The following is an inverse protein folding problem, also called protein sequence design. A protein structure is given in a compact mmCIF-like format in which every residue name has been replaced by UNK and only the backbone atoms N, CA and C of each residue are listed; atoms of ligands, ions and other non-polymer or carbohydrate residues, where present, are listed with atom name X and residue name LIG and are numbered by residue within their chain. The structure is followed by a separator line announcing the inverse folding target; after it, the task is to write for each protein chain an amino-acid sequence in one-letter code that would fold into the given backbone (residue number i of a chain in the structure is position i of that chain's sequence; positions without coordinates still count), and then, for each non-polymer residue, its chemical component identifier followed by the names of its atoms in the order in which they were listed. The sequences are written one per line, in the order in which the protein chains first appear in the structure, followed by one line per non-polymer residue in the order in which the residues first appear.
data_IF_121458079495
#
_entry.id   IF_121458079495
#
_cell.length_a   1.000
_cell.length_b   1.000
_cell.length_c   1.000
_cell.angle_alpha   90.00
_cell.angle_beta   90.00
_cell.angle_gamma   90.00
#
_symmetry.space_group_name_H-M   'P 1'
#
loop_
_entity.id
_entity.type
_entity.pdbx_description
1 polymer ?
#
# COMPACT_ATOMS: atom_id res chain seq x y z
N UNK A 1 56.43 -3.10 -9.39
CA UNK A 1 55.85 -2.71 -9.90
C UNK A 1 54.10 -3.87 -9.41
N UNK A 2 54.18 -3.19 -7.95
CA UNK A 2 52.66 -3.91 -7.64
C UNK A 2 51.47 -3.39 -8.38
N UNK A 3 50.53 -4.64 -9.14
CA UNK A 3 49.25 -4.52 -9.75
C UNK A 3 48.65 -4.52 -8.66
N UNK A 4 48.24 -2.83 -8.40
CA UNK A 4 46.46 -2.96 -7.82
C UNK A 4 45.16 -3.89 -8.13
N UNK A 5 45.03 -5.22 -7.96
CA UNK A 5 44.23 -5.41 -8.80
C UNK A 5 42.35 -4.88 -7.91
N UNK A 6 42.00 -3.96 -8.63
CA UNK A 6 40.73 -3.67 -8.05
C UNK A 6 39.88 -4.71 -8.68
N UNK A 7 39.37 -5.04 -7.36
CA UNK A 7 38.28 -6.49 -7.55
C UNK A 7 36.72 -5.83 -8.24
N UNK A 8 36.63 -6.30 -8.66
CA UNK A 8 35.19 -6.21 -9.67
C UNK A 8 34.17 -6.00 -8.22
N UNK A 9 33.47 -4.63 -8.08
CA UNK A 9 32.08 -4.79 -7.59
C UNK A 9 31.15 -5.32 -8.38
N UNK A 10 31.18 -6.79 -8.17
CA UNK A 10 29.75 -7.60 -8.33
C UNK A 10 28.23 -6.64 -7.52
N UNK A 11 28.06 -5.82 -8.77
CA UNK A 11 26.75 -4.90 -7.80
C UNK A 11 25.63 -6.35 -7.74
N UNK A 12 25.63 -6.97 -6.44
CA UNK A 12 24.17 -8.35 -6.80
C UNK A 12 23.13 -7.22 -7.29
N UNK A 13 22.37 -7.38 -8.74
CA UNK A 13 21.26 -7.41 -9.30
C UNK A 13 20.60 -7.72 -8.00
N UNK A 14 19.88 -7.39 -7.03
CA UNK A 14 19.48 -8.20 -6.20
C UNK A 14 17.85 -8.04 -6.99
N UNK A 15 17.63 -9.38 -7.65
CA UNK A 15 16.47 -9.35 -8.39
C UNK A 15 15.35 -9.74 -7.77
N UNK A 16 14.53 -8.21 -7.87
CA UNK A 16 13.45 -7.91 -7.64
C UNK A 16 12.62 -9.48 -7.39
N UNK A 17 12.44 -9.40 -5.92
CA UNK A 17 11.51 -10.47 -5.57
C UNK A 17 10.46 -9.41 -5.97
N UNK A 18 9.63 -10.03 -6.75
CA UNK A 18 8.07 -9.81 -7.11
C UNK A 18 7.75 -9.85 -5.70
N UNK A 19 7.29 -8.79 -5.26
CA UNK A 19 6.33 -8.80 -3.65
C UNK A 19 5.88 -9.70 -3.46
N UNK A 20 5.87 -11.38 -2.60
CA UNK A 20 5.20 -12.61 -2.76
C UNK A 20 3.85 -12.37 -3.54
N UNK A 21 3.38 -12.74 -4.61
CA UNK A 21 2.80 -13.00 -5.29
C UNK A 21 0.53 -12.76 -4.54
N UNK A 22 1.08 -14.40 -3.02
CA UNK A 22 -0.13 -14.34 -2.75
C UNK A 22 -0.22 -13.01 -1.45
N UNK A 23 0.09 -12.22 -1.14
CA UNK A 23 -0.40 -10.89 -0.24
C UNK A 23 -1.20 -10.27 -0.49
N UNK A 24 -1.80 -9.72 -1.61
CA UNK A 24 -2.99 -9.52 -1.75
C UNK A 24 -4.38 -10.86 -1.68
N UNK A 25 -3.94 -11.78 -2.30
CA UNK A 25 -4.95 -12.92 -2.14
C UNK A 25 -4.89 -13.54 -0.24
N UNK A 26 -4.03 -13.01 0.17
CA UNK A 26 -3.82 -13.26 1.46
C UNK A 26 -4.87 -12.74 2.26
N UNK A 27 -4.41 -11.50 2.18
CA UNK A 27 -5.31 -10.25 2.73
C UNK A 27 -6.83 -10.49 2.25
N UNK A 28 -7.22 -10.22 0.54
CA UNK A 28 -8.07 -10.90 0.63
C UNK A 28 -9.18 -12.03 1.45
N UNK A 29 -8.63 -12.90 1.77
CA UNK A 29 -9.04 -13.98 2.17
C UNK A 29 -9.32 -13.42 3.24
N UNK A 30 -8.62 -13.32 4.01
CA UNK A 30 -8.88 -13.27 5.96
C UNK A 30 -9.25 -11.64 6.16
N UNK A 31 -9.83 -11.07 5.15
CA UNK A 31 -10.30 -9.63 5.58
C UNK A 31 -11.48 -9.51 4.50
N UNK A 32 -12.09 -10.44 4.14
CA UNK A 32 -13.34 -10.46 3.36
C UNK A 32 -14.79 -9.65 3.99
N UNK A 33 -14.65 -9.19 5.07
CA UNK A 33 -15.66 -9.01 5.68
C UNK A 33 -15.58 -6.92 5.39
N UNK A 34 -14.19 -6.93 6.03
CA UNK A 34 -13.57 -5.84 6.13
C UNK A 34 -14.17 -5.02 4.58
N UNK A 35 -12.99 -5.39 3.54
CA UNK A 35 -13.15 -5.12 2.06
C UNK A 35 -14.53 -4.82 1.24
N UNK A 36 -15.19 -5.97 1.95
CA UNK A 36 -16.97 -5.92 1.64
C UNK A 36 -17.65 -4.75 1.96
N UNK A 37 -17.31 -4.30 3.07
CA UNK A 37 -17.60 -2.79 3.64
C UNK A 37 -17.12 -2.03 2.96
N UNK A 38 -15.67 -1.89 2.90
CA UNK A 38 -14.90 -0.72 1.92
C UNK A 38 -15.73 -0.52 1.11
N UNK A 39 -16.07 -1.63 0.00
CA UNK A 39 -16.81 -1.81 -1.22
C UNK A 39 -18.34 -0.94 -1.28
N UNK A 40 -18.84 -1.59 -0.21
CA UNK A 40 -20.18 -1.14 0.02
C UNK A 40 -20.74 0.25 0.33
N UNK A 41 -19.23 1.34 0.97
CA UNK A 41 -19.74 2.14 1.44
C UNK A 41 -18.49 3.00 1.15
N UNK A 42 -18.52 3.42 -0.20
CA UNK A 42 -17.43 4.15 -1.32
C UNK A 42 -17.49 5.96 -0.56
N UNK A 43 -18.14 6.33 -0.17
CA UNK A 43 -18.41 7.43 0.54
C UNK A 43 -17.47 7.34 1.57
N UNK A 44 -17.45 6.98 2.77
CA UNK A 44 -16.91 6.65 3.84
C UNK A 44 -14.90 6.21 3.35
N UNK A 45 -14.37 7.44 4.19
CA UNK A 45 -12.72 6.72 4.44
C UNK A 45 -13.00 5.58 5.29
N UNK A 46 -12.21 4.62 5.25
CA UNK A 46 -11.94 3.67 6.01
C UNK A 46 -10.63 2.71 5.90
N UNK A 47 -10.03 2.45 7.00
CA UNK A 47 -9.35 1.53 7.47
C UNK A 47 -8.73 0.87 7.97
N UNK A 48 -7.93 -0.11 8.16
CA UNK A 48 -7.54 -0.64 9.03
C UNK A 48 -6.00 -1.54 8.72
N UNK A 49 -5.34 -1.30 9.95
CA UNK A 49 -3.63 -1.88 9.99
C UNK A 49 -4.36 -3.39 10.30
N UNK A 50 -2.94 -4.19 9.80
CA UNK A 50 -2.77 -5.58 10.03
C UNK A 50 -1.59 -5.81 10.11
N UNK A 51 -1.01 -7.22 11.17
CA UNK A 51 0.08 -7.60 11.45
C UNK A 51 0.04 -8.99 11.47
N UNK A 52 1.00 -10.00 11.58
CA UNK A 52 1.17 -10.89 11.79
C UNK A 52 1.60 -11.06 13.49
N UNK A 53 0.81 -12.57 14.05
CA UNK A 53 1.01 -13.46 15.45
C UNK A 53 1.73 -14.29 14.96
N UNK A 54 2.73 -14.43 15.04
CA UNK A 54 3.73 -15.83 15.68
C UNK A 54 2.95 -16.77 16.89
N UNK A 55 2.53 -17.93 15.98
CA UNK A 55 2.24 -18.70 16.94
C UNK A 55 3.17 -19.49 17.68
N UNK A 56 4.31 -19.48 16.97
CA UNK A 56 5.43 -20.00 17.68
C UNK A 56 6.30 -19.58 16.58
N UNK A 57 7.93 -19.94 17.08
CA UNK A 57 8.80 -19.61 16.56
C UNK A 57 8.77 -20.64 15.20
N UNK A 58 8.09 -21.92 14.70
CA UNK A 58 8.10 -22.48 13.89
C UNK A 58 6.55 -22.15 13.65
N UNK A 59 5.66 -21.75 13.96
CA UNK A 59 4.40 -22.17 13.77
C UNK A 59 3.56 -21.22 12.47
N UNK A 60 2.34 -21.65 12.10
CA UNK A 60 1.75 -20.77 10.85
C UNK A 60 1.75 -19.40 10.91
N UNK A 61 1.96 -18.59 10.36
CA UNK A 61 1.94 -16.88 10.34
C UNK A 61 0.46 -16.78 10.10
N UNK A 62 -0.52 -16.36 11.24
CA UNK A 62 -1.87 -15.72 11.14
C UNK A 62 -1.88 -14.04 10.66
N UNK A 63 -2.39 -13.78 10.23
CA UNK A 63 -2.60 -12.38 9.72
C UNK A 63 -3.79 -11.99 10.81
N UNK A 64 -3.43 -10.92 11.46
CA UNK A 64 -4.89 -10.23 12.52
C UNK A 64 -5.09 -8.63 12.01
N UNK A 65 -5.93 -8.46 11.68
CA UNK A 65 -5.96 -6.99 11.41
C UNK A 65 -6.93 -6.06 13.23
N UNK A 66 -6.76 -5.10 13.09
CA UNK A 66 -7.48 -4.03 14.44
C UNK A 66 -8.74 -3.71 13.24
N UNK A 67 -9.63 -3.42 14.44
CA UNK A 67 -11.18 -3.19 13.78
C UNK A 67 -11.24 -2.11 12.91
N UNK A 68 -11.80 -2.04 11.49
CA UNK A 68 -12.13 -1.24 10.80
C UNK A 68 -12.50 0.45 11.14
N UNK A 69 -11.40 1.49 11.20
CA UNK A 69 -11.71 2.15 11.38
C UNK A 69 -12.26 3.61 10.00
N UNK A 70 -12.97 4.11 10.92
CA UNK A 70 -14.21 5.22 9.68
C UNK A 70 -13.99 6.39 10.11
N UNK A 71 -13.93 7.64 8.76
CA UNK A 71 -13.40 8.61 9.09
C UNK A 71 -14.07 9.24 8.41
N UNK A 72 -14.56 10.82 8.49
CA UNK A 72 -15.08 11.86 7.52
C UNK A 72 -14.18 12.39 6.72
N UNK A 73 -14.62 12.96 5.44
CA UNK A 73 -14.21 12.78 4.17
C UNK A 73 -12.84 14.23 3.81
N UNK A 74 -12.65 14.60 4.78
CA UNK A 74 -11.24 15.67 4.84
C UNK A 74 -10.18 14.95 6.20
N UNK A 75 -9.94 13.50 6.19
CA UNK A 75 -8.81 13.07 7.24
C UNK A 75 -7.72 12.82 6.67
N UNK A 76 -6.61 13.14 6.65
CA UNK A 76 -5.76 12.23 6.69
C UNK A 76 -5.77 11.18 8.11
N UNK A 77 -6.71 10.71 8.04
CA UNK A 77 -6.62 10.29 9.41
C UNK A 77 -5.56 8.99 9.98
N UNK A 78 -5.19 8.61 9.82
CA UNK A 78 -3.95 7.80 10.07
C UNK A 78 -2.72 8.22 10.38
N UNK A 79 -2.56 9.58 10.08
CA UNK A 79 -0.90 10.04 10.05
C UNK A 79 -0.40 10.50 11.48
N UNK A 80 -1.52 9.93 12.44
CA UNK A 80 -1.52 10.79 14.00
C UNK A 80 -1.42 9.46 14.95
N UNK A 81 -1.46 8.20 14.06
CA UNK A 81 -1.62 7.01 15.55
C UNK A 81 -0.20 6.90 15.34
N UNK A 82 0.58 7.23 16.45
CA UNK A 82 1.75 6.72 16.71
C UNK A 82 2.04 4.97 16.51
N UNK A 83 1.10 4.13 16.40
CA UNK A 83 1.09 2.51 15.92
C UNK A 83 -0.16 2.21 15.83
N UNK A 84 -0.74 2.07 14.64
CA UNK A 84 -2.11 1.13 14.27
C UNK A 84 -2.29 -0.21 14.53
N UNK A 85 -1.12 -0.66 14.58
CA UNK A 85 -1.26 -2.40 14.73
C UNK A 85 -1.88 -3.47 15.65
N UNK A 86 -1.89 -4.32 15.46
CA UNK A 86 -2.55 -5.05 16.72
C UNK A 86 -1.96 -5.31 18.02
N UNK A 87 -1.99 -5.05 18.85
CA UNK A 87 -1.01 -5.23 20.08
C UNK A 87 -0.23 -7.05 20.25
N UNK A 88 0.88 -6.96 20.29
CA UNK A 88 1.92 -8.03 20.04
C UNK A 88 1.79 -8.81 18.30
N UNK A 89 1.35 -7.92 17.74
CA UNK A 89 1.49 -8.35 16.22
C UNK A 89 3.31 -7.62 15.76
N UNK A 90 3.43 -8.50 14.50
CA UNK A 90 4.42 -7.40 14.00
C UNK A 90 3.67 -6.94 12.79
N UNK A 91 4.20 -5.38 12.84
CA UNK A 91 3.25 -4.38 11.93
C UNK A 91 3.71 -5.28 10.20
N UNK A 92 2.78 -5.70 9.38
CA UNK A 92 2.99 -5.47 8.36
C UNK A 92 2.40 -4.84 7.07
N UNK A 93 0.95 -4.50 7.48
CA UNK A 93 0.29 -3.58 6.38
C UNK A 93 -0.83 -3.02 6.99
N UNK A 94 -1.32 -2.08 5.99
CA UNK A 94 -2.68 -1.67 6.01
C UNK A 94 -3.82 -1.23 4.65
N UNK A 95 -4.53 -1.62 4.95
CA UNK A 95 -5.26 -1.13 3.91
C UNK A 95 -6.20 -0.05 4.05
N UNK A 96 -6.95 0.61 3.05
CA UNK A 96 -7.52 1.78 2.87
C UNK A 96 -8.42 2.12 1.92
N UNK A 97 -9.26 2.90 1.84
CA UNK A 97 -10.08 3.49 0.70
C UNK A 97 -10.19 4.91 0.83
N UNK A 98 -9.45 5.57 -0.34
CA UNK A 98 -10.31 6.68 -0.50
C UNK A 98 -11.37 7.21 -0.66
N UNK A 99 -11.63 8.05 -0.01
CA UNK A 99 -13.43 8.58 -0.43
C UNK A 99 -14.02 8.73 -1.87
N UNK A 100 -14.58 8.27 -2.33
CA UNK A 100 -14.69 8.56 -3.82
C UNK A 100 -15.27 10.03 -4.49
N UNK A 101 -15.28 11.14 -3.28
CA UNK A 101 -15.36 12.49 -3.57
C UNK A 101 -13.81 12.95 -3.61
N UNK A 102 -12.77 12.17 -3.39
CA UNK A 102 -11.44 12.76 -3.09
C UNK A 102 -10.62 12.46 -4.26
N UNK A 103 -10.84 12.25 -5.58
CA UNK A 103 -10.09 12.12 -6.58
C UNK A 103 -10.30 10.60 -6.63
N UNK A 104 -9.97 10.17 -8.05
CA UNK A 104 -9.93 8.79 -8.46
C UNK A 104 -8.51 8.27 -8.23
N UNK A 105 -8.04 7.92 -7.16
CA UNK A 105 -6.61 7.65 -6.45
C UNK A 105 -7.10 6.29 -6.19
N UNK A 106 -6.83 5.64 -7.34
CA UNK A 106 -6.35 4.36 -7.44
C UNK A 106 -5.01 3.15 -6.97
N UNK A 107 -3.95 4.44 -6.95
CA UNK A 107 -2.87 3.40 -6.57
C UNK A 107 -2.41 4.63 -5.08
N UNK A 108 -1.53 3.64 -3.71
CA UNK A 108 -1.47 4.33 -2.76
C UNK A 108 -0.22 5.48 -2.91
N UNK A 109 -0.55 6.64 -2.54
CA UNK A 109 0.12 7.96 -2.71
C UNK A 109 1.08 7.93 -2.17
N UNK A 110 1.77 9.47 -2.36
CA UNK A 110 3.32 9.27 -1.40
C UNK A 110 3.10 9.21 -0.23
N UNK A 111 2.05 10.32 0.28
CA UNK A 111 1.87 10.52 1.66
C UNK A 111 1.90 8.87 2.43
N UNK A 112 0.47 8.03 1.62
CA UNK A 112 0.66 6.37 2.17
C UNK A 112 1.65 6.07 2.27
N UNK A 113 2.86 5.78 1.26
CA UNK A 113 4.01 5.06 1.53
C UNK A 113 5.10 5.80 2.48
N UNK A 114 5.09 7.02 2.86
CA UNK A 114 6.00 7.51 3.90
C UNK A 114 5.13 7.40 5.29
N UNK A 115 4.10 7.25 5.12
CA UNK A 115 3.04 6.71 6.99
C UNK A 115 3.63 4.86 6.99
N UNK A 116 3.39 4.43 5.45
CA UNK A 116 3.80 3.44 5.92
C UNK A 116 5.18 2.76 6.12
N UNK A 117 6.07 3.36 6.22
CA UNK A 117 7.66 3.85 5.97
C UNK A 117 7.63 4.00 7.82
N UNK A 118 7.46 5.17 8.18
CA UNK A 118 7.35 5.30 9.46
C UNK A 118 7.11 4.69 10.74
N UNK A 119 5.34 4.01 10.23
CA UNK A 119 5.13 3.18 10.99
C UNK A 119 5.66 1.23 11.16
N UNK A 120 6.68 1.41 10.08
CA UNK A 120 7.66 0.23 10.11
C UNK A 120 6.42 -0.75 9.25
N UNK A 121 5.11 -0.26 8.08
CA UNK A 121 4.51 -1.33 7.52
C UNK A 121 5.44 -1.75 6.24
N UNK A 122 5.47 -2.71 5.71
CA UNK A 122 6.03 -3.23 4.59
C UNK A 122 5.41 -3.56 3.61
N UNK A 123 3.88 -3.28 3.68
CA UNK A 123 2.27 -2.96 2.43
C UNK A 123 1.74 -2.07 2.97
N UNK A 124 1.07 -1.08 1.78
CA UNK A 124 0.23 -0.22 2.28
C UNK A 124 -0.63 -0.45 0.50
N UNK A 125 -2.50 -0.79 1.08
CA UNK A 125 -3.33 -1.43 -0.19
C UNK A 125 -4.23 -0.13 -0.35
N UNK A 126 -4.88 0.30 -0.96
CA UNK A 126 -5.75 1.12 -1.38
C UNK A 126 -6.85 -0.42 -1.98
N UNK A 127 -8.22 0.07 -1.72
CA UNK A 127 -9.21 -0.70 -2.42
C UNK A 127 -9.76 0.74 -3.12
N UNK A 128 -10.18 0.28 -4.58
CA UNK A 128 -10.45 0.40 -5.63
C UNK A 128 -12.41 0.61 -6.08
N UNK A 129 -12.92 1.36 -5.06
CA UNK A 129 -14.81 0.69 -5.09
C UNK A 129 -15.26 0.53 -6.66
N UNK A 130 -14.33 1.38 -7.84
CA UNK A 130 -14.65 1.75 -9.07
C UNK A 130 -14.56 0.47 -9.67
N UNK A 131 -13.48 -0.33 -9.43
CA UNK A 131 -12.95 -1.15 -10.08
C UNK A 131 -13.05 -2.66 -9.55
N UNK A 132 -13.48 -2.14 -8.45
CA UNK A 132 -13.68 -3.53 -7.01
C UNK A 132 -12.22 -4.07 -6.78
N UNK A 133 -11.18 -3.55 -6.95
CA UNK A 133 -9.97 -3.97 -6.54
C UNK A 133 -9.36 -3.36 -5.66
N UNK A 134 -7.98 -4.18 -5.27
CA UNK A 134 -7.52 -3.92 -3.70
C UNK A 134 -5.91 -4.08 -5.32
N UNK A 135 -4.92 -2.98 -4.66
CA UNK A 135 -3.87 -2.89 -4.82
C UNK A 135 -2.77 -2.37 -3.87
N UNK A 136 -1.88 -3.37 -3.85
CA UNK A 136 -1.04 -3.03 -2.63
C UNK A 136 0.50 -2.80 -3.41
N UNK A 137 1.17 -1.63 -2.68
CA UNK A 137 2.74 -1.73 -2.91
C UNK A 137 3.01 -2.19 -2.18
N UNK A 138 4.54 -2.46 -2.44
CA UNK A 138 5.62 -3.36 -1.38
C UNK A 138 6.89 -2.19 -0.60
N UNK A 139 6.27 -1.14 0.23
CA UNK A 139 6.83 -0.08 0.46
C UNK A 139 8.45 0.06 0.63
N UNK A 140 9.16 -1.15 1.01
CA UNK A 140 10.71 -1.10 1.30
C UNK A 140 11.34 -1.33 -0.22
N UNK A 141 10.57 -1.28 -1.06
CA UNK A 141 11.44 -1.36 -2.43
C UNK A 141 10.58 -0.17 -3.15
N UNK A 142 9.55 0.70 -3.02
CA UNK A 142 9.42 1.89 -3.12
C UNK A 142 9.86 3.05 -2.94
N UNK A 143 10.14 4.04 -3.66
CA UNK A 143 11.22 5.03 -3.16
C UNK A 143 10.45 6.59 -3.00
N UNK A 144 10.17 7.39 -1.69
CA UNK A 144 8.35 8.00 -1.53
C UNK A 144 8.68 8.92 -2.47
N UNK A 145 9.84 9.50 -3.15
CA UNK A 145 10.30 11.02 -4.02
C UNK A 145 9.71 9.91 -5.33
N UNK A 146 10.06 8.95 -5.66
CA UNK A 146 9.47 8.51 -7.42
C UNK A 146 8.08 8.89 -7.66
N UNK A 147 7.14 8.95 -6.40
CA UNK A 147 5.67 9.15 -6.06
C UNK A 147 5.47 10.35 -6.36
N UNK A 148 4.75 11.05 -7.30
CA UNK A 148 4.43 12.24 -7.31
C UNK A 148 3.56 13.12 -6.23
N UNK A 149 3.35 14.15 -5.45
CA UNK A 149 2.76 15.04 -4.74
C UNK A 149 2.17 15.40 -5.90
N UNK A 150 0.68 15.09 -5.83
CA UNK A 150 -0.80 15.82 -6.35
C UNK A 150 -0.49 17.00 -6.87
N UNK A 151 0.21 17.60 -6.21
CA UNK A 151 0.48 19.34 -6.13
C UNK A 151 1.70 19.42 -7.34
N UNK A 152 2.31 18.39 -7.61
CA UNK A 152 3.63 18.27 -9.01
C UNK A 152 2.95 17.68 -10.08
N UNK A 153 1.70 17.19 -10.37
CA UNK A 153 1.06 16.85 -11.15
C UNK A 153 0.01 18.32 -12.14
N UNK A 154 0.67 18.04 -13.14
CA UNK A 154 -0.05 19.15 -14.18
C UNK A 154 -1.71 19.50 -14.26
N UNK A 155 -1.77 20.26 -13.45
CA UNK A 155 -3.39 20.88 -13.61
C UNK A 155 -4.82 20.29 -14.45
N UNK A 156 -4.48 20.25 -15.29
CA UNK A 156 -5.25 19.41 -16.93
C UNK A 156 -5.02 18.07 -16.89
N UNK A 157 -4.05 17.36 -16.09
CA UNK A 157 -3.98 16.15 -16.03
C UNK A 157 -5.14 15.51 -14.60
N UNK A 158 -4.65 16.27 -13.41
CA UNK A 158 -5.54 16.09 -12.10
C UNK A 158 -6.71 16.17 -12.39
N UNK A 159 -7.58 17.34 -12.94
CA UNK A 159 -8.86 17.90 -13.25
C UNK A 159 -9.37 16.88 -14.41
N UNK A 160 -9.28 15.87 -14.88
CA UNK A 160 -9.43 15.03 -16.20
C UNK A 160 -9.10 14.05 -15.94
N UNK A 161 -10.72 13.01 -15.46
CA UNK A 161 -10.52 11.85 -14.74
C UNK A 161 -9.79 11.06 -15.76
N UNK A 162 -10.15 11.00 -17.53
CA UNK A 162 -9.25 9.73 -18.22
C UNK A 162 -8.03 9.97 -18.34
N UNK A 163 -7.52 11.28 -18.15
CA UNK A 163 -5.76 11.29 -17.93
C UNK A 163 -5.75 10.89 -17.08
N UNK A 164 -6.27 11.73 -15.91
CA UNK A 164 -5.71 10.54 -14.39
C UNK A 164 -5.74 9.40 -14.34
N UNK A 165 -6.77 8.34 -14.56
CA UNK A 165 -6.70 7.09 -14.09
C UNK A 165 -5.58 6.48 -15.17
N UNK A 166 -5.24 7.16 -16.25
CA UNK A 166 -3.78 6.57 -17.60
C UNK A 166 -2.85 6.86 -16.78
N UNK A 167 -2.41 8.39 -16.06
CA UNK A 167 -1.25 8.86 -15.19
C UNK A 167 -1.24 7.53 -14.07
N UNK A 168 -2.42 7.14 -13.55
CA UNK A 168 -2.30 6.69 -11.93
C UNK A 168 -1.36 4.88 -12.74
N UNK A 169 -2.13 4.46 -13.92
CA UNK A 169 -2.03 2.86 -14.77
C UNK A 169 -0.39 2.74 -14.85
N UNK A 170 -0.17 4.05 -15.72
CA UNK A 170 1.67 4.17 -15.88
C UNK A 170 2.43 3.88 -14.95
N UNK A 171 1.68 5.14 -14.09
CA UNK A 171 2.76 4.82 -12.67
C UNK A 171 2.58 3.41 -11.63
N UNK A 172 1.18 2.58 -11.69
CA UNK A 172 1.56 1.26 -11.20
C UNK A 172 2.32 0.70 -11.57
N UNK A 173 2.67 0.42 -13.34
CA UNK A 173 3.73 -0.24 -13.85
C UNK A 173 4.70 -0.02 -13.62
N UNK A 174 5.17 0.87 -13.15
CA UNK A 174 6.67 1.40 -12.26
C UNK A 174 6.86 0.89 -11.20
N UNK A 175 6.05 0.31 -10.20
CA UNK A 175 6.04 0.30 -9.17
C UNK A 175 5.81 -1.37 -8.76
N UNK A 176 6.55 -1.81 -7.59
CA UNK A 176 6.48 -3.63 -7.58
C UNK A 176 5.40 -3.39 -6.44
N UNK A 177 4.57 -3.99 -7.79
CA UNK A 177 2.73 -4.04 -6.71
C UNK A 177 1.96 -5.57 -6.73
N UNK A 178 0.87 -5.64 -6.43
CA UNK A 178 -0.12 -6.48 -6.63
C UNK A 178 -1.23 -6.05 -7.16
N UNK A 179 -2.42 -6.88 -7.29
CA UNK A 179 -3.58 -6.48 -7.70
C UNK A 179 -4.48 -7.97 -7.42
N UNK A 180 -5.81 -7.69 -6.77
CA UNK A 180 -6.68 -8.50 -6.72
C UNK A 180 -7.74 -8.17 -6.81
N UNK A 181 -8.80 -8.25 -7.47
CA UNK A 181 -10.38 -8.54 -7.74
C UNK A 181 -10.83 -8.27 -6.20
N UNK A 182 -11.74 -7.81 -5.56
CA UNK A 182 -12.87 -8.10 -4.29
C UNK A 182 -13.93 -8.62 -4.58
#
# INVERSE_FOLDING_TARGET
MLINAMRPLFFRVTMIREPDGPICQEIKENFKEQLDFMLANPAIESFFAFGYVFQSKKGPRKLVAEPLETGSTKSTYPLWAQNPFPEHTVPFGYVHVHPAADTYNSVPSRTDVEYAKNVGARYVCVVQPKTKKMVCVDTATVIPIQLPKALNVRADVYFNPDKWERYEQERLEELPHCVVDL
#
